data_IF_246003843237
#
_entry.id   IF_246003843237
#
_cell.length_a   1.000
_cell.length_b   1.000
_cell.length_c   1.000
_cell.angle_alpha   90.00
_cell.angle_beta   90.00
_cell.angle_gamma   90.00
#
_symmetry.space_group_name_H-M   'P 1'
#
loop_
_entity.id
_entity.type
_entity.pdbx_description
1 polymer ?
#
# COMPACT_ATOMS: atom_id res chain seq x y z
N UNK A 1 -16.68 -20.53 33.61
CA UNK A 1 -15.94 -19.36 32.83
C UNK A 1 -16.15 -19.46 31.44
N UNK A 2 -16.38 -18.47 31.04
CA UNK A 2 -17.27 -18.20 29.78
C UNK A 2 -16.25 -17.87 28.65
N UNK A 3 -16.60 -18.46 27.66
CA UNK A 3 -15.40 -18.50 26.27
C UNK A 3 -16.36 -16.64 25.37
N UNK A 4 -15.33 -16.25 25.85
CA UNK A 4 -15.85 -14.81 24.77
C UNK A 4 -15.52 -15.45 23.40
N UNK A 5 -16.25 -15.20 21.81
CA UNK A 5 -15.59 -15.53 21.13
C UNK A 5 -16.07 -13.69 20.23
N UNK A 6 -14.47 -13.18 19.99
CA UNK A 6 -14.76 -11.93 19.67
C UNK A 6 -14.54 -11.81 17.77
N UNK A 7 -15.62 -12.28 17.35
CA UNK A 7 -15.50 -11.66 15.67
C UNK A 7 -15.59 -10.51 15.52
N UNK A 8 -13.93 -9.84 15.20
CA UNK A 8 -13.85 -8.76 14.42
C UNK A 8 -14.54 -8.40 13.09
N UNK A 9 -15.07 -7.54 12.78
CA UNK A 9 -15.34 -7.33 11.39
C UNK A 9 -14.35 -7.13 10.50
N UNK A 10 -14.02 -8.08 9.13
CA UNK A 10 -13.02 -7.89 8.56
C UNK A 10 -12.91 -6.35 7.88
N UNK A 11 -12.22 -5.26 8.30
CA UNK A 11 -11.75 -4.21 7.45
C UNK A 11 -10.69 -4.93 6.50
N UNK A 12 -11.78 -4.92 4.83
CA UNK A 12 -11.42 -4.97 3.51
C UNK A 12 -9.98 -3.71 3.01
N UNK A 13 -9.02 -4.05 3.78
CA UNK A 13 -7.63 -3.59 3.34
C UNK A 13 -7.79 -3.73 1.57
N UNK A 14 -8.18 -2.95 1.17
CA UNK A 14 -7.79 -2.34 -0.54
C UNK A 14 -6.80 -2.44 -0.75
N UNK A 15 -5.85 -3.36 -1.02
CA UNK A 15 -5.02 -3.95 -1.17
C UNK A 15 -4.31 -2.88 -2.80
N UNK A 16 -4.27 -1.72 -2.37
CA UNK A 16 -3.77 -0.91 -3.33
C UNK A 16 -2.70 -1.40 -4.33
N UNK A 17 -2.04 -1.51 -3.40
CA UNK A 17 -0.04 -2.17 -3.96
C UNK A 17 -0.45 -3.74 -4.19
N UNK A 18 -0.72 -4.05 -5.09
CA UNK A 18 -0.66 -5.51 -5.64
C UNK A 18 1.12 -5.84 -5.08
N UNK A 19 1.07 -6.74 -4.63
CA UNK A 19 2.77 -7.26 -4.19
C UNK A 19 3.01 -8.07 -5.27
N UNK A 20 3.24 -7.73 -6.47
CA UNK A 20 4.22 -8.34 -7.41
C UNK A 20 5.13 -8.08 -6.92
N UNK A 21 5.36 -9.13 -5.73
CA UNK A 21 6.87 -8.96 -5.04
C UNK A 21 7.24 -10.42 -6.21
N UNK A 22 8.01 -9.41 -6.87
CA UNK A 22 9.65 -9.51 -7.19
C UNK A 22 10.06 -9.59 -5.69
N UNK A 23 10.29 -10.76 -5.37
CA UNK A 23 10.95 -11.15 -4.45
C UNK A 23 12.10 -10.05 -4.34
N UNK A 24 12.05 -10.03 -2.72
CA UNK A 24 13.56 -8.80 -3.06
C UNK A 24 14.69 -10.06 -2.50
N UNK A 25 14.35 -11.13 -2.70
CA UNK A 25 15.11 -12.07 -2.74
C UNK A 25 15.10 -12.54 -4.14
N UNK A 26 15.21 -12.51 -5.41
CA UNK A 26 15.18 -12.15 -6.54
C UNK A 26 16.85 -11.42 -7.08
N UNK A 27 17.64 -12.01 -6.09
CA UNK A 27 19.24 -11.65 -6.48
C UNK A 27 19.32 -12.90 -7.75
N UNK A 28 19.13 -12.58 -9.28
CA UNK A 28 19.24 -13.74 -9.88
C UNK A 28 21.29 -13.63 -10.22
N UNK A 29 21.37 -14.74 -11.02
CA UNK A 29 22.76 -14.89 -10.64
C UNK A 29 23.78 -13.66 -11.74
N UNK A 30 22.55 -12.99 -12.11
CA UNK A 30 23.08 -11.96 -13.44
C UNK A 30 22.68 -10.52 -12.67
N UNK A 31 22.04 -10.14 -11.54
CA UNK A 31 21.83 -8.97 -11.02
C UNK A 31 21.46 -9.53 -9.70
N UNK A 32 22.31 -7.97 -8.94
CA UNK A 32 22.07 -7.79 -7.22
C UNK A 32 23.47 -8.43 -6.87
N UNK A 33 23.59 -9.00 -5.21
CA UNK A 33 24.36 -10.23 -4.84
C UNK A 33 24.49 -11.63 -5.30
N UNK A 34 25.31 -11.91 -6.16
CA UNK A 34 24.96 -13.31 -6.63
C UNK A 34 25.34 -14.49 -5.12
N UNK A 35 23.83 -14.97 -4.98
CA UNK A 35 23.78 -16.30 -4.09
C UNK A 35 24.94 -17.60 -4.32
N UNK A 36 24.36 -17.96 -6.05
CA UNK A 36 25.11 -19.37 -6.37
C UNK A 36 25.86 -18.74 -7.50
N UNK A 37 26.76 -19.75 -7.39
CA UNK A 37 27.67 -19.82 -8.64
C UNK A 37 26.58 -20.70 -9.88
N UNK A 38 27.16 -20.87 -11.42
CA UNK A 38 26.69 -21.29 -12.18
C UNK A 38 26.97 -22.78 -12.23
N UNK A 39 27.91 -23.46 -11.70
CA UNK A 39 27.92 -24.59 -11.13
C UNK A 39 26.98 -25.18 -9.78
N UNK A 40 26.20 -24.24 -9.16
CA UNK A 40 25.50 -24.78 -8.13
C UNK A 40 26.22 -24.38 -6.87
N UNK A 41 27.18 -24.19 -6.91
CA UNK A 41 28.26 -23.88 -5.75
C UNK A 41 27.63 -22.74 -5.27
N UNK A 42 28.01 -21.97 -3.76
CA UNK A 42 27.65 -20.52 -3.26
C UNK A 42 29.11 -19.97 -3.79
N UNK A 43 28.41 -18.57 -4.16
CA UNK A 43 29.51 -17.07 -4.16
C UNK A 43 30.16 -17.08 -2.93
N UNK A 44 30.78 -16.36 -2.68
CA UNK A 44 31.82 -15.61 -1.91
C UNK A 44 32.32 -14.93 -2.23
N UNK A 45 32.68 -13.30 -1.47
CA UNK A 45 33.21 -12.41 -1.76
C UNK A 45 34.83 -12.41 -1.15
N UNK A 46 35.37 -12.15 -2.51
CA UNK A 46 36.92 -12.50 -2.66
C UNK A 46 37.57 -11.28 -3.30
N UNK A 47 38.79 -11.06 -2.87
CA UNK A 47 39.94 -9.82 -3.26
C UNK A 47 40.61 -10.25 -4.28
N UNK A 48 40.95 -10.32 -5.68
CA UNK A 48 41.86 -9.89 -6.60
C UNK A 48 43.12 -10.10 -5.83
N UNK A 49 44.07 -11.65 -6.46
CA UNK A 49 45.20 -11.64 -5.60
C UNK A 49 46.57 -10.22 -6.58
N UNK A 50 47.63 -9.91 -5.71
CA UNK A 50 48.59 -9.26 -6.18
C UNK A 50 48.96 -9.15 -7.34
N UNK A 51 48.94 -10.50 -7.61
CA UNK A 51 49.72 -10.71 -9.37
C UNK A 51 48.89 -10.82 -10.53
N UNK A 52 47.05 -9.91 -10.07
CA UNK A 52 46.39 -10.26 -11.21
C UNK A 52 46.04 -9.07 -11.72
N UNK A 53 45.66 -8.76 -12.66
CA UNK A 53 45.07 -7.59 -13.39
C UNK A 53 44.40 -6.29 -12.68
N UNK A 54 43.44 -6.79 -11.98
CA UNK A 54 43.09 -5.43 -11.08
C UNK A 54 43.51 -6.09 -9.65
N UNK A 55 44.47 -5.89 -8.99
CA UNK A 55 45.10 -6.71 -7.65
C UNK A 55 44.28 -5.51 -6.32
N UNK A 56 43.52 -6.41 -5.28
CA UNK A 56 43.23 -5.78 -4.33
C UNK A 56 41.29 -5.49 -4.96
N UNK A 57 40.87 -5.53 -6.39
CA UNK A 57 39.54 -5.23 -6.05
C UNK A 57 38.62 -6.42 -5.45
N UNK A 58 37.53 -5.89 -5.38
CA UNK A 58 36.98 -7.44 -4.73
C UNK A 58 35.57 -8.22 -5.58
N UNK A 59 35.62 -9.06 -5.23
CA UNK A 59 34.30 -9.25 -6.56
C UNK A 59 33.87 -10.55 -6.08
N UNK A 60 32.45 -10.65 -6.24
CA UNK A 60 31.71 -11.99 -5.97
C UNK A 60 32.26 -13.09 -6.98
N UNK A 61 32.58 -14.33 -6.43
CA UNK A 61 33.23 -15.24 -7.20
C UNK A 61 32.94 -17.37 -6.63
N UNK A 62 32.66 -18.28 -7.06
CA UNK A 62 32.78 -18.94 -6.63
C UNK A 62 33.52 -19.59 -5.76
N UNK A 63 33.01 -20.89 -4.94
CA UNK A 63 33.82 -21.62 -3.86
C UNK A 63 35.23 -21.61 -4.22
N UNK A 64 35.12 -22.67 -5.27
CA UNK A 64 35.83 -22.95 -5.85
C UNK A 64 37.18 -22.29 -6.77
N UNK A 65 37.00 -20.88 -7.03
CA UNK A 65 37.51 -19.86 -7.89
C UNK A 65 39.28 -20.14 -8.63
N UNK A 66 39.78 -20.25 -7.51
CA UNK A 66 41.17 -20.41 -7.82
C UNK A 66 41.77 -21.67 -8.50
N UNK A 67 40.83 -22.64 -8.08
CA UNK A 67 41.09 -24.06 -9.00
C UNK A 67 40.62 -24.04 -10.48
N UNK A 68 39.40 -23.23 -10.40
CA UNK A 68 38.61 -23.13 -11.46
C UNK A 68 39.51 -21.93 -12.70
N UNK A 69 40.08 -21.20 -12.06
CA UNK A 69 40.94 -20.49 -12.72
C UNK A 69 41.91 -20.80 -13.19
N UNK A 70 42.95 -21.59 -12.48
CA UNK A 70 44.17 -22.45 -12.68
C UNK A 70 43.85 -23.29 -13.99
N UNK A 71 42.42 -23.98 -14.02
CA UNK A 71 42.30 -25.06 -14.70
C UNK A 71 41.61 -24.13 -16.16
N UNK A 72 41.51 -22.92 -16.29
CA UNK A 72 40.91 -22.05 -17.52
C UNK A 72 39.85 -22.21 -17.44
N UNK A 73 38.78 -22.72 -16.66
CA UNK A 73 37.38 -22.60 -16.61
C UNK A 73 36.80 -21.69 -16.49
N UNK A 74 36.25 -20.46 -17.66
CA UNK A 74 35.61 -19.43 -17.39
C UNK A 74 33.65 -19.41 -17.64
N UNK A 75 33.23 -20.99 -16.82
CA UNK A 75 32.07 -21.02 -17.16
C UNK A 75 31.73 -20.67 -15.52
N UNK A 76 32.80 -20.09 -14.70
CA UNK A 76 32.29 -19.57 -12.83
C UNK A 76 31.89 -18.17 -12.97
N UNK A 77 31.03 -17.98 -11.96
CA UNK A 77 30.51 -16.67 -12.34
C UNK A 77 31.84 -15.68 -11.02
N UNK A 78 31.60 -14.75 -11.92
CA UNK A 78 32.40 -13.49 -11.30
C UNK A 78 32.08 -12.23 -11.98
N UNK A 79 32.06 -11.69 -10.80
CA UNK A 79 30.90 -10.51 -10.65
C UNK A 79 31.37 -9.49 -9.87
N UNK A 80 32.01 -8.02 -10.20
CA UNK A 80 32.17 -7.26 -9.33
C UNK A 80 32.15 -6.85 -8.41
N UNK A 81 32.08 -6.42 -6.96
CA UNK A 81 31.84 -6.14 -5.85
C UNK A 81 30.90 -4.75 -6.42
N UNK A 82 31.41 -3.49 -6.44
CA UNK A 82 30.88 -2.22 -6.78
C UNK A 82 29.36 -2.47 -7.93
N UNK A 83 30.01 -3.26 -8.75
CA UNK A 83 28.56 -3.80 -10.02
C UNK A 83 27.78 -4.07 -8.70
N UNK A 84 27.75 -5.47 -8.15
CA UNK A 84 26.55 -5.83 -7.23
C UNK A 84 26.39 -5.11 -6.59
N UNK A 85 26.61 -4.49 -5.81
CA UNK A 85 26.36 -3.28 -4.87
C UNK A 85 25.48 -2.06 -5.49
N UNK A 86 25.91 -1.53 -6.65
CA UNK A 86 25.03 -0.29 -7.08
C UNK A 86 23.85 -0.83 -7.68
N UNK A 87 23.69 -2.28 -8.06
CA UNK A 87 22.21 -2.88 -8.33
C UNK A 87 21.16 -3.21 -7.10
N UNK A 88 22.11 -3.76 -6.25
CA UNK A 88 21.08 -3.62 -4.86
C UNK A 88 20.75 -2.18 -4.28
N UNK A 89 21.60 -1.29 -4.19
CA UNK A 89 21.51 -0.02 -4.21
C UNK A 89 20.01 0.88 -4.71
N UNK A 90 19.85 -0.01 -6.35
CA UNK A 90 19.00 0.28 -7.00
C UNK A 90 17.62 -0.30 -6.90
N UNK A 91 17.61 -1.57 -6.67
CA UNK A 91 16.26 -2.25 -6.20
C UNK A 91 16.35 -1.73 -5.02
N UNK A 92 16.82 -1.44 -3.94
CA UNK A 92 16.08 -0.50 -2.49
C UNK A 92 15.79 0.52 -3.24
N UNK A 93 16.43 1.18 -4.01
CA UNK A 93 15.67 2.90 -4.16
C UNK A 93 14.02 2.56 -4.65
N UNK A 94 14.38 1.48 -5.90
CA UNK A 94 13.09 1.54 -6.47
C UNK A 94 11.75 0.85 -5.75
N UNK A 95 12.43 0.34 -4.54
CA UNK A 95 10.94 -0.14 -3.80
C UNK A 95 10.84 0.46 -2.20
N UNK A 96 11.83 1.95 -2.35
CA UNK A 96 11.36 2.71 -1.53
C UNK A 96 10.70 3.82 -2.05
N UNK A 97 11.16 4.35 -3.52
CA UNK A 97 9.92 5.21 -4.47
C UNK A 97 8.78 4.77 -4.08
N UNK A 98 8.55 3.14 -4.47
CA UNK A 98 7.67 2.76 -4.41
C UNK A 98 6.57 2.33 -3.66
N UNK A 99 7.20 2.41 -2.19
CA UNK A 99 6.45 2.79 -0.81
C UNK A 99 5.94 4.21 -0.17
N UNK A 100 6.84 5.03 -0.68
CA UNK A 100 6.75 6.37 -0.76
C UNK A 100 5.43 6.35 -1.48
N UNK A 101 5.34 5.96 -2.58
CA UNK A 101 3.94 6.58 -3.75
C UNK A 101 3.03 5.81 -3.05
N UNK A 102 3.36 4.46 -2.53
CA UNK A 102 1.74 4.08 -1.99
C UNK A 102 1.08 4.50 -0.69
N UNK A 103 2.34 5.55 0.35
CA UNK A 103 2.08 5.79 1.29
C UNK A 103 1.48 7.24 0.82
N UNK A 104 1.62 8.33 -0.60
CA UNK A 104 1.00 9.08 -0.65
C UNK A 104 -0.36 8.82 -1.39
N UNK A 105 -0.87 7.94 -1.83
CA UNK A 105 -2.07 7.36 -2.47
C UNK A 105 -2.51 7.15 -0.89
N UNK A 106 -2.56 6.60 -0.45
CA UNK A 106 -3.11 6.04 1.15
C UNK A 106 -4.00 7.30 1.97
N UNK A 107 -3.07 8.30 2.31
CA UNK A 107 -3.33 10.02 2.51
C UNK A 107 -4.31 10.66 1.48
N UNK A 108 -3.97 10.66 0.62
CA UNK A 108 -5.08 11.16 -0.41
C UNK A 108 -6.65 10.23 -0.44
N UNK A 109 -6.48 8.97 0.47
CA UNK A 109 -7.63 7.84 -0.22
C UNK A 109 -8.33 8.67 1.60
N UNK A 110 -7.57 8.62 2.78
CA UNK A 110 -8.10 9.28 4.04
C UNK A 110 -8.74 10.18 4.33
N UNK A 111 -8.06 11.52 2.90
CA UNK A 111 -8.62 12.95 3.00
C UNK A 111 -10.12 12.71 2.00
N UNK A 112 -9.94 11.95 1.26
CA UNK A 112 -11.74 11.80 0.89
C UNK A 112 -12.59 11.31 1.48
N UNK A 113 -12.36 10.47 2.06
CA UNK A 113 -13.02 9.47 3.21
C UNK A 113 -13.64 10.58 4.07
N UNK A 114 -12.99 11.57 4.72
CA UNK A 114 -13.17 12.37 5.66
C UNK A 114 -14.15 13.25 4.80
N UNK A 115 -13.74 14.11 3.86
CA UNK A 115 -14.56 15.30 3.14
C UNK A 115 -16.24 14.10 2.51
N UNK A 116 -16.04 13.11 1.97
CA UNK A 116 -17.08 12.24 2.18
C UNK A 116 -17.78 12.30 3.70
N UNK A 117 -17.29 12.14 5.12
CA UNK A 117 -17.84 12.20 6.04
C UNK A 117 -18.84 13.28 6.29
N UNK A 118 -18.12 14.66 5.99
CA UNK A 118 -18.61 15.81 6.44
C UNK A 118 -19.65 16.20 5.28
N UNK A 119 -19.40 15.66 4.19
CA UNK A 119 -20.72 15.87 2.70
C UNK A 119 -21.60 15.10 3.09
N UNK A 120 -21.61 13.87 3.67
CA UNK A 120 -22.57 13.10 4.57
C UNK A 120 -23.44 13.66 5.84
N UNK A 121 -22.83 14.34 6.71
CA UNK A 121 -22.97 15.20 8.11
C UNK A 121 -24.42 16.20 7.33
N UNK A 122 -23.89 17.14 6.60
CA UNK A 122 -24.45 18.53 5.48
C UNK A 122 -25.48 17.97 5.50
N UNK A 123 -25.65 16.56 4.26
CA UNK A 123 -27.05 16.48 3.71
C UNK A 123 -28.09 15.85 5.09
N UNK A 124 -27.43 15.14 5.78
CA UNK A 124 -28.50 14.51 6.90
C UNK A 124 -28.83 15.82 7.81
N UNK A 125 -27.96 16.35 8.07
CA UNK A 125 -28.74 17.91 8.22
C UNK A 125 -29.85 18.89 7.85
N UNK A 126 -29.26 18.53 6.35
CA UNK A 126 -30.03 19.63 5.61
C UNK A 126 -31.53 18.50 5.27
N UNK A 127 -31.45 17.39 5.17
CA UNK A 127 -32.73 16.66 5.34
C UNK A 127 -33.72 16.55 6.69
N UNK A 128 -33.04 16.49 8.02
CA UNK A 128 -33.21 16.79 8.28
C UNK A 128 -34.08 18.28 8.87
N UNK A 129 -34.07 19.19 8.41
CA UNK A 129 -34.19 20.57 8.25
C UNK A 129 -35.55 20.60 7.67
N UNK A 130 -35.20 20.02 6.85
CA UNK A 130 -36.25 20.14 5.24
C UNK A 130 -37.92 19.31 5.92
N UNK A 131 -36.89 18.03 6.28
CA UNK A 131 -38.62 17.44 7.13
C UNK A 131 -38.95 18.10 8.13
N UNK A 132 -38.18 18.56 9.13
CA UNK A 132 -38.78 19.30 10.21
C UNK A 132 -39.91 20.97 9.28
N UNK A 133 -39.15 21.66 8.29
CA UNK A 133 -40.53 22.28 7.70
C UNK A 133 -41.31 22.03 7.32
N UNK A 134 -41.28 20.88 6.50
CA UNK A 134 -42.41 20.15 6.01
C UNK A 134 -43.78 19.86 6.96
N UNK A 135 -43.16 19.28 8.29
CA UNK A 135 -44.18 18.76 9.27
C UNK A 135 -45.01 20.35 9.37
N UNK A 136 -43.73 21.23 10.08
CA UNK A 136 -44.47 22.71 10.93
C UNK A 136 -45.32 22.95 9.68
N UNK A 137 -45.36 23.06 8.56
CA UNK A 137 -46.60 23.43 7.24
C UNK A 137 -47.62 22.85 7.51
N UNK A 138 -47.28 21.26 7.51
CA UNK A 138 -48.63 20.20 8.17
C UNK A 138 -49.55 20.70 8.97
N UNK A 139 -48.40 21.12 9.98
CA UNK A 139 -49.26 21.58 11.35
C UNK A 139 -49.84 22.61 11.37
N UNK A 140 -49.38 23.78 10.90
CA UNK A 140 -50.26 24.78 10.42
C UNK A 140 -51.39 24.94 9.60
N UNK A 141 -51.24 24.37 8.64
CA UNK A 141 -52.31 23.89 7.58
C UNK A 141 -53.71 23.47 8.56
N UNK A 142 -53.65 22.13 9.29
CA UNK A 142 -54.71 21.72 9.80
C UNK A 142 -54.67 22.59 11.35
N UNK A 143 -54.32 23.31 11.89
CA UNK A 143 -54.88 23.99 12.69
C UNK A 143 -55.49 24.95 11.90
N UNK A 144 -55.13 25.74 10.68
CA UNK A 144 -56.18 26.90 10.75
C UNK A 144 -57.15 26.21 9.63
N UNK A 145 -57.72 25.34 8.96
CA UNK A 145 -58.63 24.32 8.78
C UNK A 145 -59.29 23.83 10.06
N UNK A 146 -59.49 23.29 10.92
CA UNK A 146 -59.66 22.83 12.54
C UNK A 146 -60.66 24.63 12.93
N UNK A 147 -59.44 25.93 12.86
CA UNK A 147 -59.71 26.77 13.40
C UNK A 147 -61.41 27.32 12.35
N UNK A 148 -61.18 26.91 10.92
CA UNK A 148 -62.10 27.65 9.94
C UNK A 148 -63.36 27.04 10.33
N UNK A 149 -63.24 25.65 10.48
CA UNK A 149 -64.88 24.20 10.79
C UNK A 149 -65.75 25.02 11.81
N UNK A 150 -64.78 25.52 12.65
CA UNK A 150 -64.99 25.80 13.85
C UNK A 150 -65.79 27.19 13.71
N UNK A 151 -65.59 28.13 13.32
CA UNK A 151 -65.87 29.51 12.84
C UNK A 151 -67.19 29.51 11.86
N UNK A 152 -67.38 28.26 11.34
CA UNK A 152 -68.19 28.28 10.17
C UNK A 152 -69.37 27.31 11.04
N UNK A 153 -69.76 26.33 11.90
CA UNK A 153 -70.40 25.99 12.71
C UNK A 153 -70.86 26.37 13.78
N UNK A 154 -69.96 27.51 14.39
CA UNK A 154 -70.45 28.63 15.41
C UNK A 154 -71.35 29.74 14.55
N UNK A 155 -71.55 29.90 13.18
CA UNK A 155 -72.01 31.09 12.42
C UNK A 155 -73.40 30.70 11.99
N UNK A 156 -73.23 29.01 11.58
CA UNK A 156 -74.61 28.24 11.38
C UNK A 156 -75.51 28.23 12.30
N UNK A 157 -75.06 28.32 13.67
CA UNK A 157 -75.82 27.94 14.97
C UNK A 157 -76.56 29.22 15.12
N UNK A 158 -76.17 30.31 15.02
CA UNK A 158 -77.03 31.68 15.36
C UNK A 158 -77.65 32.23 14.13
#
# INVERSE_FOLDING_TARGET
MGRYSYSQPSSSSVRLCSPDEADVSSTSRHYGIPNLCYCGLPTMMKTMDNTDEYPGRMFFGCKDYKVNRMVGCDLHLVKWWDEAMMEEFVLLRRATDNQGDCVRVLRVADRIEAELGELKRLALTENKRHRGVELNIVIALVVLLAGFIIACGCMIMF
#
